data_IF_824604000232
#
_entry.id   IF_824604000232
#
_cell.length_a   1.000
_cell.length_b   1.000
_cell.length_c   1.000
_cell.angle_alpha   90.00
_cell.angle_beta   90.00
_cell.angle_gamma   90.00
#
_symmetry.space_group_name_H-M   'P 1'
#
loop_
_entity.id
_entity.type
_entity.pdbx_description
1 polymer ?
#
# COMPACT_ATOMS: atom_id res chain seq x y z
N UNK A 1 13.75 53.91 31.50
CA UNK A 1 13.48 52.58 31.39
C UNK A 1 13.14 51.66 30.67
N UNK A 2 13.95 50.99 30.24
CA UNK A 2 13.27 50.19 28.76
C UNK A 2 14.16 48.46 28.81
N UNK A 3 13.18 47.92 30.25
CA UNK A 3 13.45 46.33 30.25
C UNK A 3 12.09 45.57 30.47
N UNK A 4 11.35 46.19 30.58
CA UNK A 4 9.97 45.29 30.51
C UNK A 4 9.18 44.74 29.38
N UNK A 5 8.98 45.46 28.02
CA UNK A 5 8.59 45.17 27.09
C UNK A 5 9.47 43.84 26.19
N UNK A 6 10.66 43.47 26.22
CA UNK A 6 11.38 42.37 25.62
C UNK A 6 11.76 40.79 26.37
N UNK A 7 10.88 40.63 27.22
CA UNK A 7 10.50 39.08 27.74
C UNK A 7 9.52 38.36 27.28
N UNK A 8 8.67 38.75 26.49
CA UNK A 8 7.67 37.74 25.98
C UNK A 8 7.44 37.96 24.19
N UNK A 9 8.67 38.35 23.88
CA UNK A 9 8.70 37.43 22.14
C UNK A 9 9.71 36.37 21.77
N UNK A 10 10.35 36.24 23.16
CA UNK A 10 11.57 34.75 23.14
C UNK A 10 11.05 33.50 23.54
N UNK A 11 9.07 33.64 23.81
CA UNK A 11 8.54 32.07 24.05
C UNK A 11 7.94 31.46 22.94
N UNK A 12 7.57 32.29 21.94
CA UNK A 12 6.99 31.80 20.55
C UNK A 12 7.71 30.91 19.51
N UNK A 13 8.99 31.61 19.31
CA UNK A 13 10.08 31.37 18.25
C UNK A 13 10.59 29.80 18.06
N UNK A 14 10.76 28.91 19.32
CA UNK A 14 10.92 27.80 19.87
C UNK A 14 10.09 26.98 19.49
N UNK A 15 8.96 26.51 19.17
CA UNK A 15 8.21 25.44 18.97
C UNK A 15 7.98 24.86 17.41
N UNK A 16 8.73 25.86 16.92
CA UNK A 16 8.35 25.47 15.04
C UNK A 16 8.87 24.39 14.27
N UNK A 17 10.22 23.90 15.27
CA UNK A 17 11.32 22.83 14.48
C UNK A 17 10.18 21.44 15.44
N UNK A 18 9.24 21.18 15.56
CA UNK A 18 8.95 19.68 15.94
C UNK A 18 7.49 18.89 15.84
N UNK A 19 6.91 20.35 14.25
CA UNK A 19 5.96 19.69 13.66
C UNK A 19 6.30 19.31 12.69
N UNK A 20 7.42 18.73 11.81
CA UNK A 20 8.13 18.38 10.71
C UNK A 20 8.46 16.78 10.85
N UNK A 21 7.85 15.85 11.62
CA UNK A 21 7.86 14.74 11.74
C UNK A 21 7.09 14.18 11.12
N UNK A 22 7.52 14.32 9.55
CA UNK A 22 6.94 13.26 8.20
C UNK A 22 7.29 11.98 9.01
N UNK A 23 6.29 11.28 9.25
CA UNK A 23 6.41 9.58 9.02
C UNK A 23 6.40 9.52 7.71
N UNK A 24 7.66 9.50 7.06
CA UNK A 24 8.24 8.45 5.87
C UNK A 24 7.53 7.23 6.53
N UNK A 25 6.49 7.38 5.71
CA UNK A 25 5.80 5.68 5.25
C UNK A 25 6.65 5.01 4.09
N UNK A 26 7.36 4.29 5.29
CA UNK A 26 8.69 3.19 5.09
C UNK A 26 7.89 1.77 4.27
N UNK A 27 6.83 1.90 4.06
CA UNK A 27 5.89 0.67 3.41
C UNK A 27 5.67 0.97 2.18
N UNK A 28 5.79 1.47 1.17
CA UNK A 28 5.47 1.93 0.04
C UNK A 28 6.82 0.89 -0.36
N UNK A 29 6.16 -0.48 -0.83
CA UNK A 29 7.18 -1.79 -1.37
C UNK A 29 7.64 -1.08 -2.10
N UNK A 30 9.28 -1.36 -2.12
CA UNK A 30 10.07 -0.32 -3.13
C UNK A 30 10.78 -1.64 -3.83
N UNK A 31 9.89 -2.06 -4.94
CA UNK A 31 10.37 -2.43 -5.98
C UNK A 31 11.29 -2.34 -6.25
N UNK A 32 12.91 -3.11 -6.19
CA UNK A 32 13.49 -2.58 -6.24
C UNK A 32 14.79 -3.30 -7.49
N UNK A 33 13.76 -3.72 -8.17
CA UNK A 33 13.91 -4.37 -9.64
C UNK A 33 12.51 -3.97 -10.90
N UNK A 34 13.27 -3.52 -11.81
CA UNK A 34 12.16 -3.41 -12.74
C UNK A 34 11.83 -4.32 -13.67
N UNK A 35 12.80 -5.65 -13.80
CA UNK A 35 12.38 -6.86 -14.08
C UNK A 35 13.09 -7.75 -12.46
N UNK A 36 11.86 -9.06 -12.60
CA UNK A 36 11.95 -9.78 -11.27
C UNK A 36 12.57 -11.00 -12.11
N UNK A 37 14.66 -10.97 -12.13
CA UNK A 37 15.16 -11.83 -12.83
C UNK A 37 15.68 -13.15 -11.93
N UNK A 38 15.00 -13.30 -10.87
CA UNK A 38 15.05 -14.62 -10.30
C UNK A 38 14.74 -15.62 -10.52
N UNK A 39 14.04 -15.33 -11.11
CA UNK A 39 12.59 -16.59 -11.97
C UNK A 39 13.07 -17.01 -12.94
N UNK A 40 14.16 -16.31 -13.97
CA UNK A 40 15.25 -16.72 -14.96
C UNK A 40 15.36 -18.46 -14.97
N UNK A 41 15.17 -19.36 -15.86
CA UNK A 41 15.60 -20.53 -15.69
C UNK A 41 16.52 -20.61 -16.58
N UNK A 42 17.87 -20.59 -16.90
CA UNK A 42 18.88 -20.70 -17.37
C UNK A 42 19.20 -21.92 -18.63
N UNK A 43 18.24 -22.59 -17.99
CA UNK A 43 18.60 -24.26 -18.41
C UNK A 43 17.76 -24.43 -19.82
N UNK A 44 17.05 -23.52 -19.82
CA UNK A 44 15.88 -23.53 -21.28
C UNK A 44 16.34 -21.91 -22.23
N UNK A 45 17.01 -22.93 -23.32
CA UNK A 45 17.00 -21.36 -24.45
C UNK A 45 16.19 -20.42 -25.03
N UNK A 46 16.05 -18.97 -24.32
CA UNK A 46 15.39 -18.31 -25.03
C UNK A 46 14.69 -18.53 -26.20
N UNK A 47 15.77 -18.86 -27.45
CA UNK A 47 14.96 -19.10 -28.53
C UNK A 47 14.07 -20.10 -28.99
N UNK A 48 14.08 -20.92 -28.00
CA UNK A 48 13.21 -22.62 -28.20
C UNK A 48 12.13 -22.23 -27.35
N UNK A 49 12.28 -21.72 -26.11
CA UNK A 49 10.71 -21.38 -25.22
C UNK A 49 11.15 -20.31 -24.46
N UNK A 50 10.68 -18.73 -24.90
CA UNK A 50 11.10 -17.16 -24.11
C UNK A 50 10.33 -17.52 -22.67
N UNK A 51 9.04 -18.15 -22.65
CA UNK A 51 8.10 -17.89 -21.64
C UNK A 51 8.14 -18.84 -20.34
N UNK A 52 9.08 -19.63 -20.98
CA UNK A 52 10.12 -20.74 -19.92
C UNK A 52 11.20 -20.49 -19.48
N UNK A 53 11.90 -19.84 -20.10
CA UNK A 53 12.99 -18.82 -20.03
C UNK A 53 13.16 -17.90 -18.80
N UNK A 54 12.09 -17.43 -18.94
CA UNK A 54 11.85 -15.97 -18.04
C UNK A 54 11.01 -16.42 -17.19
N UNK A 55 10.32 -17.41 -17.01
CA UNK A 55 9.26 -17.76 -16.09
C UNK A 55 9.56 -19.07 -15.43
N UNK A 56 10.31 -19.90 -15.90
CA UNK A 56 10.65 -21.77 -15.59
C UNK A 56 10.49 -21.60 -14.19
N UNK A 57 11.20 -21.37 -13.20
CA UNK A 57 11.30 -21.03 -11.58
C UNK A 57 10.41 -20.91 -11.04
N UNK A 58 9.54 -20.00 -11.63
CA UNK A 58 7.74 -19.26 -11.39
C UNK A 58 7.04 -20.35 -11.40
N UNK A 59 7.24 -21.10 -12.19
CA UNK A 59 6.02 -22.29 -13.09
C UNK A 59 6.33 -23.78 -11.87
N UNK A 60 7.39 -23.64 -11.32
CA UNK A 60 7.88 -24.49 -10.90
C UNK A 60 7.68 -24.78 -9.31
N UNK A 61 7.00 -23.45 -9.03
CA UNK A 61 7.00 -23.40 -7.42
C UNK A 61 5.41 -22.48 -7.16
N UNK A 62 4.59 -21.92 -8.70
CA UNK A 62 3.72 -21.31 -8.12
C UNK A 62 1.91 -22.48 -8.03
N UNK A 63 1.75 -22.14 -7.01
CA UNK A 63 0.55 -22.76 -6.77
C UNK A 63 -0.72 -21.89 -7.51
N UNK A 64 -1.56 -22.51 -7.57
CA UNK A 64 -3.45 -21.82 -7.60
C UNK A 64 -3.41 -22.01 -6.46
N UNK A 65 -4.08 -21.11 -5.22
CA UNK A 65 -5.13 -21.26 -4.15
C UNK A 65 -6.38 -21.74 -4.97
N UNK A 66 -7.02 -22.20 -3.62
CA UNK A 66 -8.36 -22.89 -3.81
C UNK A 66 -9.38 -22.11 -3.92
N UNK A 67 -10.00 -21.28 -3.56
CA UNK A 67 -10.32 -19.82 -3.86
C UNK A 67 -10.44 -19.50 -5.35
N UNK A 68 -8.97 -19.89 -5.98
CA UNK A 68 -9.09 -19.00 -7.13
C UNK A 68 -8.83 -19.79 -8.44
N UNK A 69 -9.07 -19.46 -10.18
CA UNK A 69 -9.28 -20.51 -11.06
C UNK A 69 -7.52 -19.94 -11.77
N UNK A 70 -7.01 -19.31 -11.29
CA UNK A 70 -6.01 -19.02 -11.51
C UNK A 70 -4.86 -17.88 -11.09
N UNK A 71 -3.50 -18.41 -11.29
CA UNK A 71 -2.01 -17.69 -10.37
C UNK A 71 -1.26 -16.65 -11.30
N UNK A 72 -0.90 -15.91 -11.02
CA UNK A 72 0.18 -14.68 -11.69
C UNK A 72 -0.17 -13.23 -11.48
N UNK A 73 0.84 -13.12 -12.34
CA UNK A 73 1.08 -11.15 -12.07
C UNK A 73 -0.07 -10.56 -11.69
N UNK A 74 -1.34 -10.57 -12.65
CA UNK A 74 -2.69 -9.72 -12.51
C UNK A 74 -2.94 -10.14 -11.71
N UNK A 75 -3.19 -11.61 -11.28
CA UNK A 75 -4.13 -12.06 -9.64
C UNK A 75 -3.55 -11.30 -8.31
N UNK A 76 -2.32 -11.42 -8.15
CA UNK A 76 -1.62 -10.65 -7.76
C UNK A 76 -2.08 -9.19 -7.23
N UNK A 77 -1.37 -8.21 -8.52
CA UNK A 77 -2.11 -7.18 -8.54
C UNK A 77 -3.10 -6.75 -8.08
N UNK A 78 -4.29 -7.86 -8.88
CA UNK A 78 -5.53 -7.58 -8.11
C UNK A 78 -5.98 -7.90 -6.81
N UNK A 79 -5.50 -8.63 -5.76
CA UNK A 79 -5.66 -9.07 -4.66
C UNK A 79 -4.21 -7.60 -3.81
N UNK A 80 -3.91 -7.34 -3.96
CA UNK A 80 -3.15 -6.26 -3.46
C UNK A 80 -3.54 -4.85 -3.81
N UNK A 81 -4.62 -4.62 -4.49
CA UNK A 81 -5.77 -3.40 -4.59
C UNK A 81 -6.77 -3.97 -3.94
N UNK A 82 -7.28 -5.27 -4.11
CA UNK A 82 -8.43 -5.19 -3.11
C UNK A 82 -7.70 -5.67 -1.60
N UNK A 83 -6.90 -5.23 -1.32
CA UNK A 83 -6.62 -5.66 0.37
C UNK A 83 -6.41 -4.01 0.87
N UNK A 84 -5.88 -3.02 -0.32
CA UNK A 84 -5.29 -1.57 -0.12
C UNK A 84 -7.17 -0.86 0.16
N UNK A 85 -7.66 -1.63 -0.64
CA UNK A 85 -9.31 -0.96 -1.18
C UNK A 85 -9.93 -1.52 0.28
N UNK A 86 -9.92 -2.58 0.45
CA UNK A 86 -10.18 -3.11 1.72
C UNK A 86 -10.32 -2.67 3.44
N UNK A 87 -8.70 -2.23 3.17
CA UNK A 87 -8.66 -1.02 4.26
C UNK A 87 -9.24 0.27 4.25
N UNK A 88 -8.96 0.80 3.29
CA UNK A 88 -9.74 2.05 3.21
C UNK A 88 -11.35 2.36 3.47
N UNK A 89 -12.25 1.18 3.58
CA UNK A 89 -13.26 1.06 3.53
C UNK A 89 -13.85 0.77 4.89
N UNK A 90 -12.84 -0.58 5.46
CA UNK A 90 -12.99 -0.32 7.02
C UNK A 90 -12.25 0.36 7.54
N UNK A 91 -11.59 1.37 7.66
CA UNK A 91 -11.46 2.60 7.85
C UNK A 91 -12.71 3.89 7.88
N UNK A 92 -13.53 3.67 6.78
CA UNK A 92 -14.52 4.10 6.64
C UNK A 92 -15.70 4.15 7.41
N UNK A 93 -16.00 2.54 7.57
CA UNK A 93 -16.84 2.13 8.25
C UNK A 93 -16.55 2.39 9.81
N UNK A 94 -15.29 2.00 10.40
CA UNK A 94 -14.68 2.34 11.61
C UNK A 94 -15.09 4.58 12.61
N UNK A 95 -15.05 5.10 10.78
CA UNK A 95 -14.78 6.50 11.47
C UNK A 95 -15.78 6.99 10.00
N UNK A 96 -16.77 7.50 10.17
CA UNK A 96 -17.76 6.99 9.03
C UNK A 96 -17.65 8.98 8.76
N UNK A 97 -17.13 9.88 9.55
CA UNK A 97 -17.18 11.32 9.79
C UNK A 97 -18.56 11.88 9.58
N UNK A 98 -19.07 12.55 8.72
CA UNK A 98 -20.59 13.57 8.82
C UNK A 98 -21.17 12.92 8.59
N UNK A 99 -22.49 13.29 8.81
CA UNK A 99 -23.64 12.07 8.84
C UNK A 99 -24.00 12.94 6.91
N UNK A 100 -24.68 11.88 6.14
CA UNK A 100 -24.96 12.68 4.76
C UNK A 100 -23.52 11.92 4.21
N UNK A 101 -22.05 11.85 4.51
CA UNK A 101 -21.37 12.14 3.60
C UNK A 101 -20.96 10.83 2.74
N UNK A 102 -19.80 10.91 1.89
CA UNK A 102 -19.47 9.63 1.14
C UNK A 102 -19.05 8.38 1.83
N UNK A 103 -18.21 9.19 2.82
CA UNK A 103 -17.79 7.81 3.63
C UNK A 103 -18.40 7.19 4.57
N UNK A 104 -19.26 8.12 5.45
CA UNK A 104 -20.27 7.62 5.97
C UNK A 104 -21.23 6.14 5.34
N UNK A 105 -21.85 6.85 3.94
CA UNK A 105 -22.52 5.85 2.83
C UNK A 105 -21.63 4.86 2.36
N UNK A 106 -20.13 4.95 2.52
CA UNK A 106 -19.21 3.80 1.59
C UNK A 106 -19.12 2.74 3.07
N UNK A 107 -19.16 3.43 4.05
CA UNK A 107 -18.84 2.60 5.78
C UNK A 107 -20.44 1.79 5.83
N UNK A 108 -21.04 2.56 5.61
CA UNK A 108 -22.53 2.19 6.09
C UNK A 108 -23.38 0.53 5.26
N UNK A 109 -22.62 0.26 3.88
CA UNK A 109 -22.86 -0.11 2.58
C UNK A 109 -21.76 -1.07 2.92
N UNK A 110 -21.02 -1.33 2.74
CA UNK A 110 -19.92 -1.67 3.53
C UNK A 110 -20.39 -3.20 5.34
N UNK A 111 -21.62 -1.84 6.15
CA UNK A 111 -21.53 -2.72 6.72
C UNK A 111 -22.35 -3.92 6.81
N UNK A 112 -23.86 -3.34 5.51
CA UNK A 112 -24.86 -4.15 4.86
C UNK A 112 -24.66 -5.31 4.76
N UNK A 113 -23.46 -5.57 4.05
CA UNK A 113 -22.89 -7.17 3.89
C UNK A 113 -22.00 -7.86 4.72
N UNK A 114 -21.64 -7.32 6.22
CA UNK A 114 -20.55 -7.67 6.83
C UNK A 114 -21.66 -8.42 8.00
N UNK A 115 -22.52 -7.46 8.47
CA UNK A 115 -23.32 -8.12 9.82
C UNK A 115 -24.01 -9.81 9.22
#
# INVERSE_FOLDING_TARGET
MNKLKFSLIAASSLCVFAACKNKENKNADKRTHFLETQYIDSSTKPSDNFYQFVNGKWLDTATIPSDKTSVGGFNQLADETRNKLKALIEEAAKNPGAAGSIQQKVGDFFNSGMD
#
